data_IF_318859922378
#
_entry.id   IF_318859922378
#
_cell.length_a   1.000
_cell.length_b   1.000
_cell.length_c   1.000
_cell.angle_alpha   90.00
_cell.angle_beta   90.00
_cell.angle_gamma   90.00
#
_symmetry.space_group_name_H-M   'P 1'
#
loop_
_entity.id
_entity.type
_entity.pdbx_description
1 polymer ?
#
# COMPACT_ATOMS: atom_id res chain seq x y z
N UNK A 1 10.57 3.39 -0.93
CA UNK A 1 10.24 3.16 0.15
C UNK A 1 11.08 3.66 1.58
N UNK A 2 12.17 3.63 1.41
CA UNK A 2 13.13 4.24 2.34
C UNK A 2 12.73 5.23 2.93
N UNK A 3 11.53 6.37 2.21
CA UNK A 3 10.90 7.59 2.57
C UNK A 3 9.86 7.05 3.77
N UNK A 4 9.71 5.84 4.09
CA UNK A 4 8.51 5.29 4.64
C UNK A 4 8.59 4.45 5.61
N UNK A 5 9.96 3.91 4.98
CA UNK A 5 10.20 2.62 5.96
C UNK A 5 9.59 1.36 6.27
N UNK A 6 8.57 1.31 5.28
CA UNK A 6 7.35 0.20 5.07
C UNK A 6 8.08 -0.85 4.29
N UNK A 7 7.49 -2.43 4.26
CA UNK A 7 7.67 -3.09 3.09
C UNK A 7 6.31 -3.00 2.54
N UNK A 8 6.39 -3.88 1.21
CA UNK A 8 6.12 -3.47 0.12
C UNK A 8 5.87 -5.19 -0.02
N UNK A 9 4.26 -5.59 0.09
CA UNK A 9 4.02 -7.27 -0.81
C UNK A 9 3.25 -6.41 -2.11
N UNK A 10 4.03 -7.26 -3.14
CA UNK A 10 3.12 -7.35 -4.59
C UNK A 10 2.64 -8.48 -4.26
N UNK A 11 1.43 -8.03 -5.58
CA UNK A 11 -0.04 -9.35 -5.46
C UNK A 11 -0.03 -9.30 -7.11
N UNK A 12 -0.09 -10.38 -7.24
CA UNK A 12 -0.26 -10.77 -8.82
C UNK A 12 -1.84 -10.82 -8.95
N UNK A 13 -2.83 -10.40 -9.06
CA UNK A 13 -3.92 -10.15 -9.61
C UNK A 13 -4.41 -10.15 -10.86
N UNK A 14 -5.34 -10.67 -11.02
CA UNK A 14 -6.42 -11.35 -12.55
C UNK A 14 -7.31 -10.60 -12.61
N UNK A 15 -7.76 -9.57 -13.69
CA UNK A 15 -9.05 -9.08 -14.09
C UNK A 15 -9.98 -9.70 -14.07
N UNK A 16 -11.30 -10.22 -13.47
CA UNK A 16 -11.79 -10.81 -13.55
C UNK A 16 -12.75 -11.03 -15.47
N UNK A 17 -12.46 -9.97 -15.94
CA UNK A 17 -13.49 -9.93 -17.14
C UNK A 17 -12.44 -9.81 -18.05
N UNK A 18 -11.27 -9.01 -18.01
CA UNK A 18 -10.02 -8.90 -19.14
C UNK A 18 -9.59 -10.20 -19.24
N UNK A 19 -9.38 -11.14 -18.01
CA UNK A 19 -8.33 -11.78 -18.06
C UNK A 19 -6.74 -11.20 -17.90
N UNK A 20 -6.46 -10.19 -17.94
CA UNK A 20 -5.33 -9.27 -17.77
C UNK A 20 -4.88 -9.49 -16.22
N UNK A 21 -2.81 -9.54 -16.51
CA UNK A 21 -2.35 -9.46 -15.39
C UNK A 21 -2.21 -8.48 -14.90
N UNK A 22 -2.58 -8.04 -13.81
CA UNK A 22 -2.53 -6.78 -12.61
C UNK A 22 -1.47 -7.15 -11.46
N UNK A 23 -0.37 -6.23 -11.57
CA UNK A 23 0.47 -6.31 -10.67
C UNK A 23 -0.38 -4.76 -9.26
N UNK A 24 -0.34 -5.53 -8.03
CA UNK A 24 -1.29 -4.67 -7.01
C UNK A 24 -0.24 -4.51 -6.21
N UNK A 25 0.70 -3.26 -5.58
CA UNK A 25 0.79 -3.27 -4.37
C UNK A 25 0.13 -3.03 -2.88
N UNK A 26 1.06 -3.81 -2.09
CA UNK A 26 -0.08 -3.91 -0.90
C UNK A 26 0.71 -3.62 0.53
N UNK A 27 0.77 -2.25 1.26
CA UNK A 27 1.32 -2.38 2.19
C UNK A 27 0.31 -1.78 3.27
N UNK A 28 1.19 -1.87 5.04
CA UNK A 28 0.37 -1.30 6.16
C UNK A 28 1.56 -0.17 6.36
N UNK A 29 0.75 0.70 6.51
CA UNK A 29 1.16 2.11 6.93
C UNK A 29 0.32 3.15 8.25
N UNK A 30 1.26 3.52 9.18
CA UNK A 30 0.56 4.42 10.18
C UNK A 30 0.19 5.33 9.42
N UNK A 31 -0.83 6.88 10.44
CA UNK A 31 -1.59 7.58 9.80
C UNK A 31 -0.75 8.62 9.43
N UNK A 32 0.68 9.22 9.47
CA UNK A 32 1.30 9.98 9.22
C UNK A 32 1.91 9.59 8.08
N UNK A 33 2.09 8.77 8.33
CA UNK A 33 2.78 7.98 6.46
C UNK A 33 1.73 8.10 5.39
N UNK A 34 0.36 7.58 5.94
CA UNK A 34 -0.64 7.54 4.59
C UNK A 34 -0.64 8.98 3.68
N UNK A 35 -0.33 10.08 3.89
CA UNK A 35 -0.40 11.01 3.65
C UNK A 35 0.76 11.14 2.74
N UNK A 36 2.06 10.72 3.04
CA UNK A 36 3.09 10.85 2.40
C UNK A 36 3.20 9.66 1.23
N UNK A 37 2.74 8.58 1.69
CA UNK A 37 2.07 7.35 0.38
C UNK A 37 1.28 7.89 -0.55
N UNK A 38 0.12 8.76 -0.32
CA UNK A 38 -0.64 9.43 -0.79
C UNK A 38 -0.02 10.20 -2.12
N UNK A 39 1.11 11.08 -1.67
CA UNK A 39 1.63 12.06 -2.70
C UNK A 39 2.46 11.40 -3.36
N UNK A 40 3.04 10.50 -2.57
CA UNK A 40 4.52 9.41 -3.48
C UNK A 40 3.64 8.99 -5.03
N UNK A 41 2.45 7.83 -4.62
CA UNK A 41 1.51 7.57 -5.24
C UNK A 41 1.03 8.45 -6.43
N UNK A 42 0.34 9.58 -5.96
CA UNK A 42 0.23 10.66 -7.01
C UNK A 42 0.99 11.49 -7.83
N UNK A 43 2.09 11.49 -7.17
CA UNK A 43 2.96 12.26 -8.09
C UNK A 43 3.77 11.38 -9.09
N UNK A 44 4.16 9.93 -8.73
CA UNK A 44 4.28 8.76 -9.65
C UNK A 44 3.85 8.37 -10.72
N UNK A 45 2.38 8.55 -10.36
CA UNK A 45 1.56 8.19 -11.15
C UNK A 45 -0.33 8.69 -10.89
N UNK A 46 -0.41 9.82 -11.27
CA UNK A 46 -1.56 10.72 -11.28
C UNK A 46 -2.94 9.81 -11.31
N UNK A 47 -3.00 8.75 -12.26
CA UNK A 47 -4.00 8.17 -12.78
C UNK A 47 -4.53 7.00 -11.47
N UNK A 48 -3.22 6.67 -11.04
CA UNK A 48 -3.28 5.36 -9.92
C UNK A 48 -4.72 5.66 -8.99
N UNK A 49 -5.40 4.58 -8.84
CA UNK A 49 -6.38 4.59 -7.32
C UNK A 49 -5.73 3.75 -6.09
N UNK A 50 -6.19 4.14 -5.02
CA UNK A 50 -5.81 3.39 -3.94
C UNK A 50 -6.93 3.35 -2.65
N UNK A 51 -6.89 1.95 -2.33
CA UNK A 51 -8.02 1.84 -1.50
C UNK A 51 -7.37 1.48 -0.15
N UNK A 52 -7.70 2.34 0.89
CA UNK A 52 -7.31 2.49 2.13
C UNK A 52 -8.34 2.29 3.48
N UNK A 53 -7.80 0.99 4.00
CA UNK A 53 -8.60 -0.09 4.70
C UNK A 53 -8.13 0.48 6.19
N UNK A 54 -8.66 0.03 7.25
CA UNK A 54 -8.78 0.73 9.09
C UNK A 54 -8.42 -0.87 9.11
N UNK A 55 -7.42 -1.25 9.82
CA UNK A 55 -6.90 -2.49 10.49
C UNK A 55 -6.93 -2.21 12.21
N UNK A 56 -7.23 -2.97 13.09
CA UNK A 56 -7.61 -2.89 13.83
C UNK A 56 -6.45 -2.95 14.71
N UNK A 57 -6.16 -4.07 14.18
CA UNK A 57 -4.51 -4.05 15.15
C UNK A 57 -3.19 -4.73 14.00
N UNK A 58 -2.21 -4.77 14.18
CA UNK A 58 -0.96 -5.40 13.46
C UNK A 58 -0.19 -5.48 14.27
N UNK A 59 0.86 -6.62 14.27
CA UNK A 59 1.82 -7.47 14.93
C UNK A 59 2.71 -7.41 14.17
N UNK A 60 3.37 -7.23 14.27
CA UNK A 60 5.51 -7.06 14.11
C UNK A 60 6.33 -6.09 13.75
N UNK A 61 7.42 -5.88 13.64
CA UNK A 61 8.39 -5.24 13.43
C UNK A 61 8.63 -3.90 12.70
N UNK A 62 8.36 -2.73 13.21
CA UNK A 62 7.82 -1.07 12.91
C UNK A 62 6.12 -0.97 13.23
N UNK A 63 5.73 -2.00 14.05
CA UNK A 63 4.27 -1.58 14.76
C UNK A 63 4.01 -1.75 16.10
N UNK A 64 3.97 -0.74 16.38
CA UNK A 64 3.46 -0.74 17.83
C UNK A 64 2.88 -2.01 18.53
N UNK A 65 3.39 -2.93 18.92
CA UNK A 65 3.00 -4.13 19.66
C UNK A 65 3.48 -4.27 20.51
N UNK A 66 4.20 -4.11 21.84
CA UNK A 66 4.46 -4.19 23.17
C UNK A 66 4.05 -3.33 24.21
#
# INVERSE_FOLDING_TARGET
MEDTGRGITLINAKGAYTQKEIGMLYCVVGKYQLIKVKNIVKEIDPEAFMIVSQVHEVIGKGFLGQ
#
